data_IF_706787729376
#
_entry.id   IF_706787729376
#
_cell.length_a   1.000
_cell.length_b   1.000
_cell.length_c   1.000
_cell.angle_alpha   90.00
_cell.angle_beta   90.00
_cell.angle_gamma   90.00
#
_symmetry.space_group_name_H-M   'P 1'
#
loop_
_entity.id
_entity.type
_entity.pdbx_description
1 polymer ?
#
# COMPACT_ATOMS: atom_id res chain seq x y z
N UNK A 1 -3.83 44.53 21.60
CA UNK A 1 -3.12 44.29 20.26
C UNK A 1 -2.61 45.36 19.16
N UNK A 2 -1.34 45.14 19.15
CA UNK A 2 -0.95 45.83 18.08
C UNK A 2 -0.40 45.81 16.68
N UNK A 3 -1.50 45.97 15.59
CA UNK A 3 -1.69 45.70 14.42
C UNK A 3 -0.67 45.39 13.48
N UNK A 4 0.40 46.82 14.27
CA UNK A 4 1.74 46.60 13.34
C UNK A 4 2.50 45.23 13.50
N UNK A 5 2.59 44.46 14.55
CA UNK A 5 3.06 43.23 14.59
C UNK A 5 3.05 42.13 13.64
N UNK A 6 1.33 41.92 13.72
CA UNK A 6 0.89 40.88 12.32
C UNK A 6 1.55 41.53 11.05
N UNK A 7 1.68 42.42 10.84
CA UNK A 7 1.80 42.98 9.25
C UNK A 7 3.67 42.58 9.11
N UNK A 8 4.63 43.11 10.16
CA UNK A 8 5.77 42.82 10.07
C UNK A 8 6.06 41.21 9.91
N UNK A 9 5.39 40.13 11.20
CA UNK A 9 5.17 38.69 11.09
C UNK A 9 4.45 38.26 9.21
N UNK A 10 3.81 38.82 8.82
CA UNK A 10 2.76 38.70 7.52
C UNK A 10 4.27 38.51 6.57
N UNK A 11 5.23 39.82 6.68
CA UNK A 11 5.79 40.04 5.15
C UNK A 11 6.88 39.18 5.64
N UNK A 12 7.72 38.64 6.62
CA UNK A 12 8.61 37.78 7.17
C UNK A 12 8.01 36.68 6.68
N UNK A 13 6.97 36.35 7.00
CA UNK A 13 6.65 34.99 6.51
C UNK A 13 6.81 34.65 4.72
N UNK A 14 6.32 35.79 3.89
CA UNK A 14 6.42 35.49 2.59
C UNK A 14 7.58 35.68 2.01
N UNK A 15 8.76 35.82 2.98
CA UNK A 15 10.19 35.72 2.54
C UNK A 15 11.04 34.59 3.26
N UNK A 16 10.16 33.90 4.44
CA UNK A 16 10.55 32.79 4.53
C UNK A 16 10.55 31.33 3.58
N UNK A 17 11.25 30.58 3.77
CA UNK A 17 11.50 29.47 2.67
C UNK A 17 10.13 28.55 3.70
N UNK A 18 9.91 27.64 2.39
CA UNK A 18 8.43 27.26 2.84
C UNK A 18 9.06 25.77 3.91
N UNK A 19 8.08 25.65 4.84
CA UNK A 19 8.29 24.79 5.98
C UNK A 19 7.52 23.14 5.68
N UNK A 20 7.16 23.38 4.16
CA UNK A 20 6.90 21.97 3.53
C UNK A 20 7.58 21.65 1.99
N UNK A 21 7.25 20.16 1.31
CA UNK A 21 8.09 20.12 0.33
C UNK A 21 7.16 20.26 -0.96
N UNK A 22 7.21 20.76 -1.86
CA UNK A 22 6.46 21.45 -3.38
C UNK A 22 6.21 19.48 -3.92
N UNK A 23 5.20 18.64 -3.04
CA UNK A 23 5.12 17.73 -3.41
C UNK A 23 4.15 17.88 -4.36
N UNK A 24 3.61 17.81 -5.73
CA UNK A 24 4.88 16.45 -5.95
C UNK A 24 5.61 16.33 -6.95
N UNK A 25 6.16 18.13 -7.42
CA UNK A 25 7.22 18.20 -7.84
C UNK A 25 8.60 18.14 -7.35
N UNK A 26 8.83 18.21 -5.70
CA UNK A 26 9.55 17.71 -4.99
C UNK A 26 9.49 16.58 -4.63
N UNK A 27 10.12 15.14 -4.87
CA UNK A 27 9.93 13.95 -4.43
C UNK A 27 10.30 13.53 -2.98
N UNK A 28 9.52 13.68 -1.92
CA UNK A 28 9.78 13.05 -0.62
C UNK A 28 10.88 11.87 -0.55
N UNK A 29 11.61 11.64 -0.04
CA UNK A 29 12.59 10.25 0.21
C UNK A 29 11.93 9.72 1.47
N UNK A 30 11.77 8.30 0.80
CA UNK A 30 10.65 7.26 1.49
C UNK A 30 11.55 6.52 2.36
N UNK A 31 11.71 6.57 4.11
CA UNK A 31 12.57 5.98 4.81
C UNK A 31 12.48 4.37 4.47
N UNK A 32 13.61 3.50 4.94
CA UNK A 32 13.33 2.14 4.97
C UNK A 32 12.32 1.66 6.33
N UNK A 33 11.94 0.55 5.71
CA UNK A 33 10.34 0.21 6.61
C UNK A 33 9.49 0.79 5.93
N UNK A 34 9.22 1.60 5.38
CA UNK A 34 8.02 2.26 4.95
C UNK A 34 7.03 1.12 4.17
N UNK A 35 5.61 1.46 4.96
CA UNK A 35 4.76 0.72 4.81
C UNK A 35 3.66 1.18 3.44
N UNK A 36 4.19 1.42 2.59
CA UNK A 36 3.23 1.73 1.25
C UNK A 36 2.17 1.04 1.02
N UNK A 37 1.75 0.96 -0.48
CA UNK A 37 0.72 0.48 -1.12
C UNK A 37 0.80 -1.01 -1.14
N UNK A 38 -0.35 -1.81 -0.76
CA UNK A 38 0.01 -3.10 -1.16
C UNK A 38 -0.20 -3.49 -2.28
N UNK A 39 0.41 -4.95 -2.84
CA UNK A 39 0.50 -5.17 -4.26
C UNK A 39 0.38 -6.62 -4.05
N UNK A 40 0.72 -7.42 -5.72
CA UNK A 40 -0.24 -8.65 -5.23
C UNK A 40 0.88 -9.81 -6.91
N UNK A 41 1.66 -10.27 -6.28
CA UNK A 41 2.57 -11.17 -7.12
C UNK A 41 1.48 -12.58 -8.01
N UNK A 42 1.12 -11.76 -8.46
CA UNK A 42 -0.06 -13.10 -9.33
C UNK A 42 0.79 -14.18 -9.80
N UNK A 43 1.86 -14.07 -10.26
CA UNK A 43 2.29 -15.25 -10.67
C UNK A 43 3.18 -16.49 -9.56
N UNK A 44 2.75 -16.14 -8.80
CA UNK A 44 3.85 -16.78 -7.43
C UNK A 44 2.69 -17.11 -6.03
N UNK A 45 1.73 -16.34 -6.46
CA UNK A 45 0.47 -17.25 -5.65
C UNK A 45 -0.51 -18.30 -5.74
N UNK A 46 -0.03 -18.94 -4.36
CA UNK A 46 -0.71 -20.22 -4.82
C UNK A 46 -2.10 -20.24 -4.32
N UNK A 47 -2.74 -19.50 -3.70
CA UNK A 47 -4.37 -19.01 -3.60
C UNK A 47 -4.68 -19.65 -2.10
N UNK A 48 -3.51 -19.82 -1.05
CA UNK A 48 -3.79 -20.73 0.01
C UNK A 48 -4.71 -20.02 1.06
N UNK A 49 -5.55 -18.79 0.74
CA UNK A 49 -6.35 -18.15 1.72
C UNK A 49 -5.84 -17.44 2.91
N UNK A 50 -4.39 -17.84 3.22
CA UNK A 50 -3.86 -17.34 4.93
C UNK A 50 -3.80 -16.22 4.91
N UNK A 51 -3.50 -15.05 3.84
CA UNK A 51 -3.98 -13.32 4.01
C UNK A 51 -5.07 -13.22 4.10
N UNK A 52 -5.90 -13.31 3.88
CA UNK A 52 -7.27 -13.28 4.22
C UNK A 52 -7.97 -13.70 5.45
N UNK A 53 -7.52 -14.58 5.86
CA UNK A 53 -7.57 -15.35 7.37
C UNK A 53 -6.89 -14.74 8.33
N UNK A 54 -5.95 -14.22 8.02
CA UNK A 54 -4.90 -13.29 9.11
C UNK A 54 -4.93 -11.46 8.75
N UNK A 55 -5.71 -10.79 7.88
CA UNK A 55 -6.72 -9.91 7.73
C UNK A 55 -7.14 -9.07 8.66
N UNK A 56 -6.78 -8.25 9.92
CA UNK A 56 -7.29 -7.67 11.07
C UNK A 56 -8.99 -7.17 10.95
N UNK A 57 -8.50 -6.36 9.44
CA UNK A 57 -9.73 -5.61 8.79
C UNK A 57 -10.52 -6.17 7.56
N UNK A 58 -10.20 -7.93 7.31
CA UNK A 58 -11.04 -8.24 6.13
C UNK A 58 -10.95 -7.73 5.23
N UNK A 59 -10.29 -7.17 4.27
CA UNK A 59 -10.18 -6.30 3.50
C UNK A 59 -9.95 -6.73 2.25
N UNK A 60 -9.23 -8.39 2.57
CA UNK A 60 -9.20 -8.91 1.63
C UNK A 60 -9.75 -10.23 1.06
N UNK A 61 -10.24 -10.20 0.01
CA UNK A 61 -11.46 -11.53 -0.54
C UNK A 61 -10.78 -12.13 -1.36
N UNK A 62 -11.30 -13.89 -1.45
CA UNK A 62 -10.89 -14.31 -2.21
C UNK A 62 -11.49 -14.97 -3.61
N UNK A 63 -11.25 -14.19 -4.53
CA UNK A 63 -11.80 -14.62 -5.54
C UNK A 63 -11.64 -15.70 -6.65
N UNK A 64 -12.51 -16.67 -7.50
CA UNK A 64 -12.40 -17.71 -8.21
C UNK A 64 -11.52 -17.34 -9.16
N UNK A 65 -10.10 -18.19 -9.28
CA UNK A 65 -9.26 -17.16 -10.25
C UNK A 65 -8.07 -18.62 -10.82
N UNK A 66 -8.66 -19.48 -11.68
CA UNK A 66 -8.21 -20.74 -11.70
C UNK A 66 -6.35 -20.35 -13.16
N UNK A 67 -5.68 -20.09 -12.39
CA UNK A 67 -4.06 -20.43 -13.23
C UNK A 67 -3.26 -21.45 -12.77
N UNK A 68 -2.71 -21.83 -13.52
CA UNK A 68 -1.11 -22.69 -13.28
C UNK A 68 -0.32 -21.71 -12.72
N UNK A 69 0.54 -21.61 -11.96
CA UNK A 69 1.41 -21.08 -10.87
C UNK A 69 2.67 -22.14 -10.95
N UNK A 70 3.96 -21.66 -10.95
CA UNK A 70 5.10 -22.82 -10.33
C UNK A 70 5.58 -22.12 -9.33
N UNK A 71 5.28 -23.06 -8.30
CA UNK A 71 6.16 -22.65 -7.06
C UNK A 71 6.93 -23.41 -6.60
N UNK A 72 8.63 -23.35 -6.62
CA UNK A 72 9.66 -23.85 -6.11
C UNK A 72 9.95 -24.90 -7.12
N UNK A 73 9.62 -25.01 -8.59
CA UNK A 73 9.42 -26.56 -9.24
C UNK A 73 8.80 -26.81 -9.02
N UNK A 74 7.31 -26.80 -8.51
CA UNK A 74 6.67 -27.42 -8.77
C UNK A 74 4.81 -26.89 -9.33
N UNK A 75 4.19 -27.35 -10.46
CA UNK A 75 2.99 -26.93 -10.90
C UNK A 75 1.27 -27.19 -9.84
N UNK A 76 1.23 -25.77 -9.62
CA UNK A 76 0.58 -25.95 -8.87
C UNK A 76 -1.26 -24.82 -9.67
N UNK A 77 -2.02 -25.94 -9.81
CA UNK A 77 -3.24 -25.13 -10.15
C UNK A 77 -4.04 -24.21 -9.18
N UNK A 78 -3.94 -23.07 -9.14
CA UNK A 78 -4.31 -21.96 -8.30
C UNK A 78 -6.19 -22.23 -8.49
N UNK A 79 -6.82 -22.38 -7.52
CA UNK A 79 -8.44 -21.93 -8.00
C UNK A 79 -9.04 -20.16 -7.52
N UNK A 80 -8.37 -20.02 -6.59
CA UNK A 80 -8.89 -18.46 -6.22
C UNK A 80 -7.12 -17.31 -6.05
N UNK A 81 -7.63 -16.22 -6.17
CA UNK A 81 -6.45 -15.25 -6.25
C UNK A 81 -7.72 -14.19 -5.03
N UNK A 82 -6.33 -13.76 -3.94
CA UNK A 82 -6.19 -12.28 -3.31
C UNK A 82 -6.90 -11.17 -4.15
N UNK A 83 -8.13 -10.27 -3.91
CA UNK A 83 -8.07 -9.23 -3.65
C UNK A 83 -8.57 -8.10 -2.85
N UNK A 84 -7.71 -7.11 -2.71
CA UNK A 84 -7.36 -6.45 -1.41
C UNK A 84 -8.24 -4.67 -1.58
N UNK A 85 -8.98 -4.97 -0.79
CA UNK A 85 -9.82 -3.19 -0.59
C UNK A 85 -8.52 -2.33 -0.40
N UNK A 86 -8.24 -1.38 -1.01
CA UNK A 86 -6.96 -0.27 -1.25
C UNK A 86 -7.15 0.84 0.21
N UNK A 87 -8.55 0.86 -0.09
CA UNK A 87 -8.71 2.01 1.20
C UNK A 87 -9.16 1.14 2.84
N UNK A 88 -9.69 0.25 2.56
CA UNK A 88 -9.87 -1.07 3.83
C UNK A 88 -8.67 -1.15 4.28
N UNK A 89 -7.49 -1.35 4.15
CA UNK A 89 -6.31 -2.17 4.47
C UNK A 89 -5.31 -1.16 5.08
N UNK A 90 -5.49 -1.17 6.43
CA UNK A 90 -4.33 -0.36 7.33
C UNK A 90 -2.99 -0.74 6.95
N UNK A 91 -2.72 -1.47 6.33
CA UNK A 91 -0.49 -1.70 5.88
C UNK A 91 0.05 -2.13 7.02
N UNK A 92 -0.92 -3.17 8.26
CA UNK A 92 -0.16 -3.87 8.71
C UNK A 92 1.14 -5.19 8.54
N UNK A 93 0.94 -5.47 7.20
CA UNK A 93 2.37 -5.82 7.06
C UNK A 93 1.74 -7.59 7.14
N UNK A 94 0.70 -7.97 8.03
CA UNK A 94 0.72 -9.52 8.31
C UNK A 94 0.18 -10.58 7.36
N UNK A 95 -0.54 -9.55 6.33
CA UNK A 95 -0.62 -10.66 4.78
C UNK A 95 0.80 -11.21 4.00
N UNK A 96 1.77 -10.16 4.79
CA UNK A 96 3.32 -10.22 3.79
C UNK A 96 4.05 -11.37 4.83
N UNK A 97 4.21 -11.08 5.67
CA UNK A 97 4.49 -12.16 7.46
C UNK A 97 4.15 -13.67 6.92
N UNK A 98 2.94 -13.77 6.88
CA UNK A 98 2.33 -15.22 7.17
C UNK A 98 2.26 -15.84 5.30
N UNK A 99 2.57 -15.37 4.59
CA UNK A 99 2.52 -15.53 2.96
C UNK A 99 3.76 -16.21 3.11
N UNK A 100 3.51 -17.79 2.56
CA UNK A 100 4.42 -18.93 2.11
C UNK A 100 4.88 -19.10 1.30
N UNK A 101 4.79 -18.05 0.21
CA UNK A 101 5.52 -17.86 -0.94
C UNK A 101 6.70 -17.54 -1.01
N UNK A 102 8.08 -17.70 -1.68
CA UNK A 102 9.39 -16.59 -2.20
C UNK A 102 9.38 -17.20 -3.13
N UNK A 103 9.37 -15.74 -3.85
CA UNK A 103 9.46 -14.17 -3.50
C UNK A 103 7.84 -14.41 -2.71
N UNK A 104 7.81 -13.64 -1.93
CA UNK A 104 6.12 -13.29 -1.31
C UNK A 104 5.44 -12.74 -2.65
N UNK A 105 3.85 -13.19 -2.27
CA UNK A 105 3.02 -13.50 -3.42
C UNK A 105 2.32 -12.09 -2.77
N UNK A 106 2.35 -11.62 -1.97
CA UNK A 106 1.46 -10.22 -1.14
C UNK A 106 2.47 -9.46 -0.80
N UNK A 107 2.83 -8.19 -0.82
CA UNK A 107 3.37 -7.94 -0.11
C UNK A 107 3.20 -5.96 -0.04
N UNK A 108 3.73 -5.30 1.10
CA UNK A 108 4.20 -3.70 0.79
C UNK A 108 4.96 -3.26 0.18
N UNK A 109 4.27 -2.20 -0.93
CA UNK A 109 5.95 -1.35 -1.90
C UNK A 109 6.03 0.11 -0.91
N UNK A 110 7.43 0.38 -1.56
CA UNK A 110 7.20 1.49 -1.51
C UNK A 110 6.81 2.90 -1.92
N UNK A 111 5.86 2.48 -2.65
CA UNK A 111 4.94 3.28 -3.51
C UNK A 111 3.78 4.21 -2.57
N UNK A 112 3.45 5.40 -2.54
CA UNK A 112 2.38 5.76 -1.65
C UNK A 112 0.78 4.95 -2.50
N UNK A 113 0.05 4.90 -1.22
CA UNK A 113 -1.17 4.63 -1.82
C UNK A 113 -2.50 4.93 -2.76
N UNK A 114 -1.47 6.41 -2.49
CA UNK A 114 -2.56 7.24 -3.70
C UNK A 114 -3.99 7.82 -2.91
N UNK A 115 -4.81 8.94 -3.51
CA UNK A 115 -5.97 8.94 -3.16
C UNK A 115 -6.99 8.32 -4.17
N UNK A 116 -8.25 8.77 -3.99
CA UNK A 116 -9.45 8.29 -5.05
C UNK A 116 -10.76 8.96 -3.99
N UNK A 117 -11.51 9.00 -5.21
CA UNK A 117 -13.11 9.35 -4.98
C UNK A 117 -13.95 8.06 -5.11
N UNK A 118 -13.87 7.35 -5.04
CA UNK A 118 -14.51 5.62 -4.98
C UNK A 118 -13.52 4.76 -3.36
N UNK A 119 -14.26 4.24 -2.92
CA UNK A 119 -13.86 3.50 -1.74
C UNK A 119 -13.44 2.25 -2.60
N UNK A 120 -13.79 1.52 -3.45
CA UNK A 120 -13.44 0.33 -3.62
C UNK A 120 -12.74 0.10 -4.83
N UNK A 121 -11.68 0.92 -4.68
CA UNK A 121 -10.13 0.52 -5.27
C UNK A 121 -9.90 -0.34 -5.27
N UNK A 122 -9.81 -1.62 -5.85
CA UNK A 122 -9.45 -3.29 -5.40
C UNK A 122 -7.88 -2.96 -5.92
N UNK A 123 -6.95 -4.13 -5.54
CA UNK A 123 -5.69 -4.28 -5.82
C UNK A 123 -5.55 -5.69 -6.43
N UNK A 124 -5.30 -6.05 -7.63
CA UNK A 124 -5.43 -7.45 -8.58
C UNK A 124 -3.93 -7.98 -8.82
#
# INVERSE_FOLDING_TARGET
MKRGRVLADLLRNLADRPATVRYPAEPVPVPEGFRGRIAIRDEVCIGCTKCAIVCPTECIDMVPSEREVQVKGRKIVRKKKPEVHLFACIRCGLCEEFCPTEPKAIYLTTAFAGSGTDKEVLVR
#
